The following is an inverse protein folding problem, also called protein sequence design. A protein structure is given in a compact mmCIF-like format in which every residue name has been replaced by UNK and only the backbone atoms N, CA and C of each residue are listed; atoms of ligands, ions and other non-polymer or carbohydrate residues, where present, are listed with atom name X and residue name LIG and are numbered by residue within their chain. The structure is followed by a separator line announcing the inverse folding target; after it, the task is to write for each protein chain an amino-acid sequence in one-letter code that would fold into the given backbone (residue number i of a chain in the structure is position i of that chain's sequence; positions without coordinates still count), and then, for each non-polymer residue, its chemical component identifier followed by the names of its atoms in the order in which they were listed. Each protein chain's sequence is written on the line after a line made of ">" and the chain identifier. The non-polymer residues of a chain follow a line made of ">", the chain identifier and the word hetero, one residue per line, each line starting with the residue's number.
data_IF_030992532282
#
_entry.id   IF_030992532282
#
_cell.length_a   1.000
_cell.length_b   1.000
_cell.length_c   1.000
_cell.angle_alpha   90.00
_cell.angle_beta   90.00
_cell.angle_gamma   90.00
#
_symmetry.space_group_name_H-M   'P 1'
#
loop_
_entity.id
_entity.type
_entity.pdbx_description
1 polymer ?
#
# COMPACT_ATOMS: atom_id res chain seq x y z
N UNK A 1 -13.93 58.38 -3.54
CA UNK A 1 -12.28 58.37 -3.47
C UNK A 1 -12.25 56.58 -3.10
N UNK A 2 -12.52 55.99 -4.07
CA UNK A 2 -12.39 53.84 -4.10
C UNK A 2 -11.53 53.93 -3.55
N UNK A 3 -10.95 52.85 -2.52
CA UNK A 3 -10.64 51.38 -2.98
C UNK A 3 -8.80 51.28 -2.54
N UNK A 4 -8.99 50.14 -1.53
CA UNK A 4 -7.43 49.35 -2.25
C UNK A 4 -6.25 50.15 -0.93
N UNK A 5 -6.75 50.05 0.25
CA UNK A 5 -5.43 49.20 1.02
C UNK A 5 -5.37 47.63 1.67
N UNK A 6 -5.39 46.66 0.34
CA UNK A 6 -5.25 45.33 0.32
C UNK A 6 -4.33 45.06 -0.28
N UNK A 7 -2.97 45.68 0.28
CA UNK A 7 -1.59 45.14 -0.51
C UNK A 7 -0.31 44.93 0.61
N UNK A 8 -0.11 43.48 0.37
CA UNK A 8 1.14 43.19 0.72
C UNK A 8 1.00 42.09 2.09
N UNK A 9 -0.13 41.13 1.12
CA UNK A 9 0.14 39.92 1.68
C UNK A 9 0.41 38.47 0.87
N UNK A 10 0.94 38.54 -0.47
CA UNK A 10 0.97 37.78 -1.14
C UNK A 10 2.73 37.66 -2.08
N UNK A 11 3.86 37.21 -2.01
CA UNK A 11 4.76 37.62 -2.88
C UNK A 11 5.33 36.52 -1.65
N UNK A 12 5.84 35.70 -0.90
CA UNK A 12 7.02 34.64 -0.86
C UNK A 12 6.72 33.24 -1.14
N UNK A 13 7.19 33.45 -2.54
CA UNK A 13 6.88 32.32 -3.00
C UNK A 13 7.76 31.10 -2.69
N UNK A 14 8.02 30.33 -1.89
CA UNK A 14 8.64 29.40 -1.79
C UNK A 14 7.72 28.16 -1.91
N UNK A 15 8.35 27.28 -2.96
CA UNK A 15 7.52 26.47 -3.90
C UNK A 15 6.92 25.23 -2.55
N UNK A 16 5.56 24.96 -2.31
CA UNK A 16 4.74 24.31 -1.50
C UNK A 16 5.25 22.53 -2.03
N UNK A 17 6.56 22.37 -1.28
CA UNK A 17 7.20 20.86 -1.69
C UNK A 17 6.99 20.54 -0.15
N UNK A 18 6.50 20.86 0.67
CA UNK A 18 6.33 20.74 1.93
C UNK A 18 4.57 20.29 2.23
N UNK A 19 3.84 20.77 1.39
CA UNK A 19 2.03 20.29 1.04
C UNK A 19 2.44 18.99 0.14
N UNK A 20 3.15 18.61 -0.91
CA UNK A 20 3.16 17.56 -1.35
C UNK A 20 3.33 16.32 -0.33
N UNK A 21 4.33 16.01 0.00
CA UNK A 21 4.92 15.14 1.61
C UNK A 21 3.33 14.96 2.11
N UNK A 22 3.03 16.05 2.66
CA UNK A 22 1.90 16.01 3.64
C UNK A 22 -0.03 15.59 3.02
N UNK A 23 0.34 16.15 1.73
CA UNK A 23 -0.68 15.55 0.78
C UNK A 23 -0.30 13.97 0.87
N UNK A 24 0.24 13.56 0.37
CA UNK A 24 0.95 11.94 0.35
C UNK A 24 0.50 11.26 1.61
N UNK A 25 0.95 11.71 2.57
CA UNK A 25 0.63 11.17 3.99
C UNK A 25 -0.87 11.30 4.17
N UNK A 26 -1.45 12.49 4.10
CA UNK A 26 -2.72 12.38 4.39
C UNK A 26 -3.00 11.39 3.52
N UNK A 27 -3.05 11.07 2.07
CA UNK A 27 -3.19 10.36 1.03
C UNK A 27 -2.98 8.73 1.83
N UNK A 28 -2.14 8.20 2.08
CA UNK A 28 -1.66 7.34 2.62
C UNK A 28 -2.83 6.79 4.01
N UNK A 29 -2.91 7.42 4.63
CA UNK A 29 -3.38 7.76 5.93
C UNK A 29 -5.06 8.29 5.81
N UNK A 30 -5.97 7.99 4.98
CA UNK A 30 -7.18 7.96 4.88
C UNK A 30 -7.52 6.49 4.30
N UNK A 31 -8.60 6.65 5.35
CA UNK A 31 -8.87 4.90 5.72
C UNK A 31 -9.36 4.49 4.39
N UNK A 32 -8.79 3.59 3.71
CA UNK A 32 -9.07 2.74 2.58
C UNK A 32 -8.18 3.09 1.29
N UNK A 33 -7.07 3.93 1.73
CA UNK A 33 -6.47 3.87 0.43
C UNK A 33 -4.70 3.18 0.59
N UNK A 34 -4.64 2.87 2.05
CA UNK A 34 -3.44 1.57 2.08
C UNK A 34 -3.03 0.32 1.81
N UNK A 35 -4.32 -0.02 1.26
CA UNK A 35 -4.76 -1.37 0.08
C UNK A 35 -4.75 -1.54 -1.41
N UNK A 36 -3.91 -0.51 -1.74
CA UNK A 36 -3.26 -0.56 -2.76
C UNK A 36 -2.17 -1.06 -4.00
N UNK A 37 -2.11 -1.50 -4.80
CA UNK A 37 -0.80 -2.84 -5.07
C UNK A 37 0.47 -1.76 -4.75
N UNK A 38 0.23 -0.70 -5.48
CA UNK A 38 1.33 0.46 -5.14
C UNK A 38 2.50 0.57 -4.11
N UNK A 39 1.45 0.62 -2.81
CA UNK A 39 2.28 0.47 -1.71
C UNK A 39 3.37 -0.31 -1.24
N UNK A 40 3.00 -1.56 -1.86
CA UNK A 40 2.89 -3.05 -1.07
C UNK A 40 4.62 -3.02 -2.39
N UNK A 41 4.40 -2.84 -3.18
CA UNK A 41 5.83 -2.73 -4.65
C UNK A 41 6.78 -1.77 -4.14
N UNK A 42 6.27 -0.52 -3.48
CA UNK A 42 7.27 0.15 -2.96
C UNK A 42 8.25 0.03 -1.48
N UNK A 43 7.26 -0.93 -0.66
CA UNK A 43 8.03 -1.47 0.18
C UNK A 43 8.95 -2.86 -0.36
N UNK A 44 8.77 -3.59 -1.12
CA UNK A 44 9.42 -4.81 -1.86
C UNK A 44 10.84 -3.90 -2.64
N UNK A 45 10.57 -2.60 -3.16
CA UNK A 45 11.29 -1.83 -3.41
C UNK A 45 12.41 -1.70 -2.63
N UNK A 46 12.36 -0.50 -1.47
CA UNK A 46 13.03 -0.07 -0.50
C UNK A 46 13.60 -1.49 0.67
N UNK A 47 12.89 -2.50 0.63
CA UNK A 47 13.52 -3.54 1.27
C UNK A 47 14.40 -4.37 -0.13
N UNK A 48 13.95 -4.54 -0.91
CA UNK A 48 14.81 -5.07 -2.07
C UNK A 48 16.81 -3.96 -2.11
N UNK A 49 16.11 -2.70 -2.05
CA UNK A 49 17.64 -1.39 -2.26
C UNK A 49 18.39 -1.97 -0.68
N UNK A 50 17.62 -1.97 0.22
CA UNK A 50 17.99 -2.34 1.74
C UNK A 50 19.05 -3.55 1.64
N UNK A 51 18.43 -4.42 1.68
CA UNK A 51 19.05 -5.39 1.03
C UNK A 51 20.40 -5.53 0.09
N UNK A 52 20.34 -5.03 -1.41
CA UNK A 52 21.48 -4.69 -2.06
C UNK A 52 22.54 -4.17 -1.50
N UNK A 53 22.30 -2.77 -0.27
CA UNK A 53 23.21 -1.58 0.57
C UNK A 53 23.85 -2.90 1.71
N UNK A 54 23.17 -4.03 1.90
CA UNK A 54 23.35 -4.68 3.53
C UNK A 54 24.69 -5.46 2.42
N UNK A 55 24.25 -6.51 1.47
CA UNK A 55 24.95 -7.45 1.03
C UNK A 55 26.22 -6.22 0.27
N UNK A 56 26.23 -5.24 -0.55
CA UNK A 56 27.00 -4.43 -0.94
C UNK A 56 28.06 -4.16 0.65
N UNK A 57 27.70 -4.04 1.70
CA UNK A 57 28.68 -3.57 3.13
C UNK A 57 29.51 -4.66 3.54
N UNK A 58 28.44 -6.02 3.35
CA UNK A 58 29.01 -7.32 3.38
C UNK A 58 30.13 -7.46 3.14
N UNK A 59 30.57 -7.53 1.69
CA UNK A 59 31.41 -7.84 1.02
C UNK A 59 32.39 -7.00 1.18
N UNK A 60 32.15 -5.54 1.21
CA UNK A 60 33.28 -4.67 1.64
C UNK A 60 33.59 -4.38 3.35
N UNK A 61 33.24 -5.24 4.18
CA UNK A 61 33.53 -4.86 5.70
C UNK A 61 34.45 -6.70 5.98
N UNK A 62 34.69 -7.32 5.26
CA UNK A 62 35.12 -8.71 5.79
C UNK A 62 34.04 -10.03 5.99
N UNK A 63 32.82 -9.93 5.61
CA UNK A 63 32.28 -11.00 6.29
C UNK A 63 31.65 -11.16 7.61
N UNK A 64 31.01 -10.00 8.07
CA UNK A 64 31.30 -9.77 9.80
C UNK A 64 29.94 -10.36 10.09
N UNK A 65 29.98 -11.43 11.12
CA UNK A 65 28.37 -11.93 11.42
C UNK A 65 27.14 -11.02 12.14
N UNK A 66 27.67 -9.83 11.81
CA UNK A 66 26.48 -8.53 12.61
C UNK A 66 25.54 -8.66 11.57
N UNK A 67 26.49 -8.15 10.13
CA UNK A 67 26.03 -8.23 8.36
C UNK A 67 25.04 -9.30 8.15
N UNK A 68 25.27 -10.56 8.27
CA UNK A 68 24.70 -11.83 8.04
C UNK A 68 23.59 -11.73 9.12
N UNK A 69 23.72 -11.26 9.92
CA UNK A 69 22.53 -11.52 10.57
C UNK A 69 21.01 -10.60 10.59
N UNK A 70 21.86 -9.28 9.93
CA UNK A 70 20.87 -7.71 9.59
C UNK A 70 20.02 -8.45 8.01
N UNK A 71 20.96 -9.02 7.49
CA UNK A 71 20.52 -9.46 5.75
C UNK A 71 19.47 -10.81 6.04
N UNK A 72 19.49 -11.69 6.68
CA UNK A 72 18.45 -12.96 7.45
C UNK A 72 17.26 -12.35 7.76
N UNK A 73 17.32 -11.36 8.91
CA UNK A 73 16.39 -10.77 9.16
C UNK A 73 15.94 -10.19 8.47
N UNK A 74 16.43 -9.51 7.38
CA UNK A 74 15.99 -8.41 6.22
C UNK A 74 14.77 -9.32 5.19
N UNK A 75 15.42 -10.60 5.17
CA UNK A 75 14.88 -11.63 4.22
C UNK A 75 13.64 -11.86 4.56
N UNK A 76 13.61 -12.49 6.21
CA UNK A 76 12.68 -13.13 7.34
C UNK A 76 11.53 -12.00 7.22
N UNK A 77 12.02 -10.66 7.09
CA UNK A 77 10.74 -9.62 7.02
C UNK A 77 9.67 -9.73 5.95
N UNK A 78 10.52 -9.65 4.96
CA UNK A 78 10.73 -9.87 3.19
C UNK A 78 9.48 -11.21 2.85
N UNK A 79 9.88 -12.03 3.33
CA UNK A 79 9.07 -13.45 3.58
C UNK A 79 7.73 -13.26 4.05
N UNK A 80 7.97 -12.69 5.03
CA UNK A 80 6.30 -11.84 6.29
C UNK A 80 5.58 -11.34 5.43
N UNK A 81 6.08 -10.36 4.86
CA UNK A 81 5.43 -9.49 3.86
C UNK A 81 4.64 -9.90 2.59
N UNK A 82 5.49 -11.26 1.94
CA UNK A 82 5.17 -11.61 1.07
C UNK A 82 3.75 -12.56 1.63
N UNK A 83 3.81 -13.75 2.49
CA UNK A 83 3.45 -13.93 2.79
C UNK A 83 1.63 -13.57 3.23
N UNK A 84 1.63 -12.06 4.14
CA UNK A 84 0.73 -11.38 4.62
C UNK A 84 -0.11 -10.91 3.37
N UNK A 85 1.20 -10.56 1.94
CA UNK A 85 -0.22 -10.25 0.77
C UNK A 85 -0.98 -11.20 0.32
N UNK A 86 -0.55 -12.61 0.07
CA UNK A 86 -0.97 -13.77 -0.11
C UNK A 86 -2.41 -14.14 0.61
N UNK A 87 -2.52 -13.74 1.79
CA UNK A 87 -3.16 -14.47 3.44
C UNK A 87 -4.31 -13.11 3.13
N UNK A 88 -4.19 -11.45 2.41
CA UNK A 88 -4.89 -10.69 2.24
C UNK A 88 -5.79 -11.24 0.93
N UNK A 89 -5.07 -11.39 -0.49
CA UNK A 89 -5.33 -11.46 -1.64
C UNK A 89 -6.56 -12.91 -1.41
N UNK A 90 -6.11 -13.56 -0.36
CA UNK A 90 -7.03 -15.21 -0.58
C UNK A 90 -8.08 -14.61 0.53
N UNK A 91 -8.26 -13.75 1.53
CA UNK A 91 -9.35 -13.05 2.25
C UNK A 91 -10.15 -12.44 1.12
N UNK A 92 -9.52 -11.64 0.62
CA UNK A 92 -10.63 -10.27 -0.47
C UNK A 92 -11.17 -11.54 -1.61
N UNK A 93 -10.48 -12.54 -1.80
CA UNK A 93 -10.51 -13.53 -3.21
C UNK A 93 -12.43 -14.08 -2.19
N UNK A 94 -12.59 -14.40 -1.07
CA UNK A 94 -13.24 -15.44 -0.28
C UNK A 94 -14.65 -14.44 -0.44
N UNK A 95 -14.22 -13.29 -0.08
CA UNK A 95 -15.00 -12.22 0.24
C UNK A 95 -16.09 -11.82 -0.54
N UNK A 96 -15.12 -11.53 -2.01
CA UNK A 96 -15.99 -11.63 -3.18
C UNK A 96 -16.60 -12.40 -3.86
N UNK A 97 -16.30 -14.13 -3.38
CA UNK A 97 -17.12 -14.90 -4.21
C UNK A 97 -18.43 -15.29 -3.31
N UNK A 98 -18.21 -14.93 -1.65
CA UNK A 98 -19.57 -15.56 -0.76
C UNK A 98 -20.83 -14.31 -1.80
N UNK A 99 -20.19 -13.18 -1.95
CA UNK A 99 -21.42 -12.01 -2.62
C UNK A 99 -22.34 -12.43 -3.96
N UNK A 100 -21.79 -13.78 -4.93
CA UNK A 100 -22.19 -13.87 -5.86
C UNK A 100 -22.93 -15.43 -5.47
N UNK A 101 -23.17 -16.09 -4.35
CA UNK A 101 -23.38 -17.02 -4.03
C UNK A 101 -24.79 -16.96 -3.87
N UNK A 102 -25.61 -15.92 -3.38
CA UNK A 102 -27.34 -15.98 -2.71
C UNK A 102 -28.06 -15.50 -3.80
N UNK A 103 -27.69 -15.70 -5.35
CA UNK A 103 -28.44 -15.02 -6.22
C UNK A 103 -29.17 -16.44 -7.54
N UNK A 104 -28.70 -17.63 -6.33
CA UNK A 104 -29.21 -18.78 -7.41
C UNK A 104 -30.01 -19.91 -7.06
N UNK A 105 -31.02 -20.33 -6.50
CA UNK A 105 -31.73 -20.87 -5.53
C UNK A 105 -32.93 -19.90 -5.49
N UNK A 106 -33.72 -19.86 -6.60
CA UNK A 106 -35.02 -19.20 -6.42
C UNK A 106 -35.53 -18.90 -8.24
N UNK A 107 -36.74 -19.72 -8.60
CA UNK A 107 -37.34 -19.71 -9.48
C UNK A 107 -36.79 -20.58 -10.57
N UNK A 108 -37.42 -21.64 -11.38
CA UNK A 108 -37.67 -22.57 -11.98
C UNK A 108 -38.34 -23.79 -11.40
N UNK A 109 -39.70 -23.90 -11.30
CA UNK A 109 -40.90 -23.26 -11.57
C UNK A 109 -42.10 -24.29 -10.42
N UNK A 110 -42.80 -23.49 -9.68
CA UNK A 110 -43.98 -23.78 -9.24
C UNK A 110 -44.83 -23.18 -9.51
N UNK A 111 -45.52 -22.93 -10.38
CA UNK A 111 -46.93 -22.36 -10.31
C UNK A 111 -48.04 -23.15 -11.30
N UNK A 112 -48.84 -23.56 -11.37
CA UNK A 112 -50.06 -24.17 -12.01
C UNK A 112 -50.48 -23.30 -13.30
N UNK A 113 -51.44 -24.56 -13.77
CA UNK A 113 -52.34 -24.10 -15.13
C UNK A 113 -52.91 -24.83 -15.78
N UNK A 114 -54.44 -25.31 -15.44
CA UNK A 114 -55.39 -25.90 -16.35
C UNK A 114 -54.78 -26.90 -17.32
N UNK A 115 -55.52 -28.63 -17.20
CA UNK A 115 -56.52 -28.88 -17.63
C UNK A 115 -57.48 -30.40 -17.00
#
# INVERSE_FOLDING_TARGET
>A
MDGDDRTANDATGTPPMEDALSSFFSGILAPGSSLNPTFLLALDGVLATLLLVLLGLFVATNYNFHLLFLSVIELCLWASIKWFLSELQQVRAQEAAQNHSDGHTNKTGSKPKDE
#
